data_IF_948496840025
#
_entry.id   IF_948496840025
#
_cell.length_a   1.000
_cell.length_b   1.000
_cell.length_c   1.000
_cell.angle_alpha   90.00
_cell.angle_beta   90.00
_cell.angle_gamma   90.00
#
_symmetry.space_group_name_H-M   'P 1'
#
loop_
_entity.id
_entity.type
_entity.pdbx_description
1 polymer ?
#
# COMPACT_ATOMS: atom_id res chain seq x y z
N UNK A 1 -9.07 -24.46 9.20
CA UNK A 1 -8.32 -23.61 8.25
C UNK A 1 -8.04 -22.13 9.03
N UNK A 2 -6.46 -22.12 9.06
CA UNK A 2 -6.14 -21.58 9.50
C UNK A 2 -5.78 -20.13 9.30
N UNK A 3 -7.15 -19.12 10.44
CA UNK A 3 -6.67 -17.42 9.99
C UNK A 3 -5.02 -17.18 9.95
N UNK A 4 -4.34 -16.80 9.06
CA UNK A 4 -3.05 -16.24 9.21
C UNK A 4 -3.36 -14.60 9.31
N UNK A 5 -2.99 -14.43 10.60
CA UNK A 5 -3.79 -13.01 11.36
C UNK A 5 -2.59 -11.98 10.11
N UNK A 6 -3.12 -11.52 9.20
CA UNK A 6 -2.35 -10.45 8.33
C UNK A 6 -1.86 -9.45 9.22
N UNK A 7 -0.68 -9.08 10.11
CA UNK A 7 -0.32 -8.11 10.81
C UNK A 7 0.15 -7.26 9.72
N UNK A 8 0.14 -5.82 9.51
CA UNK A 8 0.84 -4.70 8.64
C UNK A 8 0.81 -3.55 9.86
N UNK A 9 1.44 -2.86 9.46
CA UNK A 9 1.73 -1.38 9.51
C UNK A 9 0.84 -0.43 8.82
N UNK A 10 -0.12 0.64 9.10
CA UNK A 10 -0.51 1.37 8.60
C UNK A 10 -0.53 2.34 8.06
N UNK A 11 -0.41 2.96 6.90
CA UNK A 11 -0.06 4.40 6.17
C UNK A 11 -1.59 5.03 6.13
N UNK A 12 -1.92 6.09 6.60
CA UNK A 12 -2.99 6.55 6.17
C UNK A 12 -4.30 5.99 5.64
N UNK A 13 -4.37 5.02 6.50
CA UNK A 13 -5.71 4.01 5.74
C UNK A 13 -4.96 2.83 5.08
N UNK A 14 -4.08 2.65 4.25
CA UNK A 14 -3.76 1.38 3.64
C UNK A 14 -2.62 0.68 4.76
N UNK A 15 -2.61 -0.50 3.62
CA UNK A 15 -2.41 -2.18 4.66
C UNK A 15 -0.89 -2.75 4.12
N UNK A 16 -0.06 -3.34 4.90
CA UNK A 16 1.00 -4.03 3.90
C UNK A 16 0.51 -5.35 3.83
N UNK A 17 0.68 -6.19 3.05
CA UNK A 17 1.43 -7.88 3.48
C UNK A 17 2.35 -7.96 3.23
N UNK A 18 3.10 -9.12 4.11
CA UNK A 18 4.17 -10.12 4.16
C UNK A 18 3.68 -11.09 4.28
N UNK A 19 4.17 -12.04 4.03
CA UNK A 19 4.55 -13.18 4.55
C UNK A 19 5.62 -13.64 4.19
N UNK A 20 6.31 -14.65 5.04
CA UNK A 20 7.58 -14.17 5.82
C UNK A 20 8.85 -14.58 4.80
N UNK A 21 10.45 -14.33 5.10
CA UNK A 21 11.44 -14.28 5.00
C UNK A 21 12.64 -13.68 5.92
N UNK A 22 13.65 -14.78 6.06
CA UNK A 22 14.80 -13.89 6.83
C UNK A 22 15.47 -12.86 6.04
N UNK A 23 15.72 -12.56 4.79
CA UNK A 23 16.36 -11.74 3.85
C UNK A 23 15.30 -10.24 3.65
N UNK A 24 16.30 -9.50 3.50
CA UNK A 24 15.19 -8.19 2.94
C UNK A 24 14.99 -8.35 1.57
N UNK A 25 13.74 -7.93 1.51
CA UNK A 25 12.86 -8.01 0.12
C UNK A 25 12.90 -6.65 -0.76
N UNK A 26 12.85 -6.73 -1.99
CA UNK A 26 11.79 -5.97 -3.25
C UNK A 26 10.93 -5.57 -2.78
N UNK A 27 10.49 -4.04 -2.33
CA UNK A 27 8.94 -3.25 -2.13
C UNK A 27 8.70 -2.99 -3.17
N UNK A 28 7.36 -2.95 -2.96
CA UNK A 28 6.16 -2.12 -4.61
C UNK A 28 4.93 -1.45 -4.18
N UNK A 29 5.27 -0.56 -4.10
CA UNK A 29 3.89 0.75 -4.09
C UNK A 29 2.62 0.58 -4.63
N UNK A 30 1.74 0.68 -4.40
CA UNK A 30 0.50 0.26 -5.12
C UNK A 30 -0.55 1.58 -4.68
N UNK A 31 -1.15 2.22 -5.55
CA UNK A 31 -2.75 3.09 -5.91
C UNK A 31 -3.38 2.74 -6.73
N UNK A 32 -4.92 2.83 -6.57
CA UNK A 32 -5.78 2.69 -7.32
C UNK A 32 -5.38 3.53 -8.73
N UNK A 33 -6.57 4.05 -9.55
CA UNK A 33 -6.28 4.55 -10.77
C UNK A 33 -7.46 6.02 -10.06
N UNK A 34 -7.67 6.69 -11.38
CA UNK A 34 -8.37 7.89 -11.20
C UNK A 34 -9.98 7.49 -10.76
N UNK A 35 -10.43 8.43 -9.49
CA UNK A 35 -11.27 8.35 -8.71
C UNK A 35 -11.26 6.64 -8.40
N UNK A 36 -11.13 5.93 -7.66
CA UNK A 36 -10.68 4.28 -7.24
C UNK A 36 -10.00 4.71 -5.97
N UNK A 37 -10.71 3.38 -5.45
CA UNK A 37 -10.20 2.66 -3.82
C UNK A 37 -9.97 1.50 -3.94
N UNK A 38 -8.93 0.89 -3.13
CA UNK A 38 -7.80 0.41 -3.19
C UNK A 38 -8.97 -1.25 -3.04
N UNK A 39 -9.96 -0.71 -2.70
CA UNK A 39 -10.92 -2.50 -2.04
C UNK A 39 -11.58 -2.55 -3.88
N UNK A 40 -11.27 -2.14 -4.65
CA UNK A 40 -11.88 -1.76 -6.27
C UNK A 40 -10.62 -2.77 -7.04
N UNK A 41 -10.67 -4.30 -6.53
CA UNK A 41 -9.90 -5.33 -6.64
C UNK A 41 -8.40 -5.23 -6.78
N UNK A 42 -7.46 -3.89 -5.90
CA UNK A 42 -6.31 -3.79 -5.78
C UNK A 42 -5.80 -5.03 -4.79
N UNK A 43 -6.43 -5.15 -4.04
CA UNK A 43 -6.09 -6.35 -2.86
C UNK A 43 -5.77 -7.53 -3.53
N UNK A 44 -6.16 -8.09 -4.75
CA UNK A 44 -5.69 -9.17 -5.57
C UNK A 44 -4.47 -9.14 -6.34
N UNK A 45 -3.85 -7.74 -6.63
CA UNK A 45 -2.84 -7.68 -6.96
C UNK A 45 -1.95 -7.78 -6.06
N UNK A 46 -2.06 -6.97 -5.21
CA UNK A 46 -1.11 -6.96 -3.78
C UNK A 46 -1.24 -8.37 -3.49
N UNK A 47 -2.27 -9.30 -3.20
CA UNK A 47 -1.56 -10.36 -2.91
C UNK A 47 -1.18 -11.64 -3.88
N UNK A 48 -1.12 -11.17 -5.20
CA UNK A 48 -0.26 -11.79 -6.21
C UNK A 48 1.43 -11.85 -6.12
N UNK A 49 1.32 -10.19 -6.26
CA UNK A 49 2.63 -9.65 -5.87
C UNK A 49 3.85 -9.76 -4.75
N UNK A 50 2.91 -9.79 -3.68
CA UNK A 50 2.89 -10.60 -2.17
C UNK A 50 3.66 -12.35 -1.65
N UNK A 51 2.86 -12.61 -2.85
CA UNK A 51 2.35 -14.43 -2.82
C UNK A 51 3.65 -14.81 -3.61
N UNK A 52 4.17 -13.63 -5.09
CA UNK A 52 5.81 -13.73 -5.55
C UNK A 52 6.89 -13.30 -4.66
N UNK A 53 6.72 -13.25 -3.39
CA UNK A 53 7.74 -13.07 -2.61
C UNK A 53 8.38 -11.16 -2.51
N UNK A 54 7.43 -10.29 -2.72
CA UNK A 54 7.73 -9.14 -2.11
C UNK A 54 7.00 -8.30 -1.23
N UNK A 55 7.49 -7.33 -0.45
CA UNK A 55 7.06 -6.49 0.39
C UNK A 55 6.02 -5.31 -0.50
N UNK A 56 4.50 -5.48 -0.13
CA UNK A 56 3.10 -4.74 -0.68
C UNK A 56 2.94 -3.62 -0.13
N UNK A 57 2.47 -2.57 -0.32
CA UNK A 57 2.21 -1.49 0.50
C UNK A 57 0.96 -1.09 -0.61
N UNK A 58 -0.34 -1.37 -0.57
CA UNK A 58 -1.72 -0.83 -1.16
C UNK A 58 -2.19 0.02 -0.30
N UNK A 59 -2.41 2.08 -0.97
CA UNK A 59 -2.91 2.60 -0.49
C UNK A 59 -4.12 3.40 -1.12
N UNK A 60 -5.06 3.86 -0.28
CA UNK A 60 -6.15 4.78 -1.03
C UNK A 60 -5.35 6.03 -1.65
N UNK A 61 -5.46 7.11 -2.31
CA UNK A 61 -4.68 8.42 -2.63
C UNK A 61 -5.93 9.37 -1.40
N UNK A 62 -5.10 10.35 -0.83
CA UNK A 62 -5.37 11.34 -0.10
C UNK A 62 -6.98 11.70 -0.73
N UNK A 63 -8.02 11.96 -0.06
CA UNK A 63 -9.38 12.40 0.12
C UNK A 63 -10.09 10.87 -0.68
N UNK A 64 -9.49 9.77 -0.95
CA UNK A 64 -10.56 8.78 -0.97
C UNK A 64 -10.11 7.64 0.20
N UNK A 65 -11.18 6.77 -0.33
CA UNK A 65 -11.35 5.32 0.53
C UNK A 65 -11.18 5.58 2.26
N UNK A 66 -10.27 5.18 2.49
CA UNK A 66 -9.56 4.89 3.79
C UNK A 66 -8.34 5.96 4.55
N UNK A 67 -8.08 6.66 3.27
CA UNK A 67 -7.23 8.24 3.38
C UNK A 67 -8.13 8.89 4.36
N UNK A 68 -7.51 9.49 5.22
CA UNK A 68 -7.67 10.88 5.42
C UNK A 68 -7.63 12.39 4.48
N UNK A 69 -8.07 13.45 4.30
CA UNK A 69 -7.84 14.52 3.32
C UNK A 69 -9.28 14.91 3.62
N UNK A 70 -9.33 16.08 2.93
CA UNK A 70 -10.32 17.36 2.20
C UNK A 70 -10.31 18.65 1.64
N UNK A 71 -11.09 18.73 0.39
CA UNK A 71 -12.23 18.13 0.27
C UNK A 71 -12.28 16.15 -0.07
N UNK A 72 -13.34 15.44 -0.08
CA UNK A 72 -13.49 14.42 -0.08
C UNK A 72 -13.54 13.94 -1.63
N UNK A 73 -13.03 13.01 -2.19
CA UNK A 73 -13.14 12.81 -3.56
C UNK A 73 -12.70 13.88 -4.53
N UNK A 74 -11.69 15.05 -3.81
CA UNK A 74 -11.41 15.73 -4.95
C UNK A 74 -10.07 15.21 -5.35
N UNK A 75 -9.86 14.94 -6.64
CA UNK A 75 -8.58 14.61 -7.22
C UNK A 75 -7.49 15.87 -7.62
N UNK A 76 -6.27 15.91 -6.87
CA UNK A 76 -5.36 16.41 -7.63
C UNK A 76 -3.87 15.63 -8.13
N UNK A 77 -3.74 15.85 -9.42
CA UNK A 77 -2.67 14.71 -9.76
C UNK A 77 -1.10 14.89 -9.24
N UNK A 78 -0.80 16.14 -8.61
CA UNK A 78 0.44 16.42 -8.45
C UNK A 78 0.27 16.51 -6.80
N UNK A 79 -0.51 16.10 -6.09
CA UNK A 79 -0.83 16.02 -4.70
C UNK A 79 -0.69 14.00 -4.44
N UNK A 80 -1.05 13.41 -5.65
CA UNK A 80 -1.19 12.18 -5.84
C UNK A 80 0.34 11.58 -6.11
N UNK A 81 1.21 12.89 -7.17
CA UNK A 81 2.74 12.30 -7.35
C UNK A 81 3.38 12.52 -5.58
N UNK A 82 3.18 13.28 -4.72
CA UNK A 82 3.75 13.46 -3.52
C UNK A 82 3.21 12.24 -2.65
N UNK A 83 1.83 11.53 -2.98
CA UNK A 83 1.23 10.69 -1.69
C UNK A 83 2.60 9.45 -2.31
N UNK A 84 2.55 9.10 -3.18
CA UNK A 84 3.74 8.19 -4.10
C UNK A 84 4.94 8.49 -3.77
N UNK A 85 5.44 9.27 -3.60
CA UNK A 85 7.00 9.78 -2.58
C UNK A 85 6.86 9.46 -1.16
N UNK A 86 5.69 9.61 -0.36
CA UNK A 86 5.36 9.92 0.79
C UNK A 86 5.52 8.11 1.32
N UNK A 87 4.76 7.29 0.41
CA UNK A 87 4.41 6.12 0.45
C UNK A 87 6.01 5.25 0.11
N UNK A 88 6.41 5.63 -0.43
CA UNK A 88 7.78 5.08 -1.01
C UNK A 88 8.72 5.32 0.43
N UNK A 89 8.59 6.41 0.98
CA UNK A 89 9.84 6.81 1.96
C UNK A 89 9.35 5.97 2.99
N UNK A 90 7.94 5.52 3.26
CA UNK A 90 7.24 4.97 4.42
C UNK A 90 7.78 3.90 4.04
N UNK A 91 7.64 2.97 3.00
CA UNK A 91 8.09 1.54 2.72
C UNK A 91 9.22 0.83 3.22
N UNK A 92 10.33 2.62 2.87
CA UNK A 92 11.53 1.82 2.99
C UNK A 92 11.69 2.12 4.81
N UNK A 93 10.97 2.42 5.50
CA UNK A 93 10.76 2.47 7.13
C UNK A 93 10.89 1.10 7.58
N UNK A 94 10.04 -0.12 6.57
CA UNK A 94 9.32 -1.57 7.36
C UNK A 94 10.77 -1.94 7.42
N UNK A 95 10.92 -3.34 8.09
CA UNK A 95 11.76 -3.87 8.73
C UNK A 95 11.62 -5.24 7.42
N UNK A 96 12.52 -5.68 6.89
CA UNK A 96 12.82 -6.14 5.45
C UNK A 96 12.25 -6.23 4.52
N UNK A 97 12.41 -5.00 4.13
CA UNK A 97 12.56 -4.29 2.95
C UNK A 97 13.99 -3.50 2.43
N UNK A 98 14.16 -4.14 1.22
CA UNK A 98 15.74 -3.90 0.61
C UNK A 98 16.05 -2.67 0.02
N UNK A 99 16.82 -1.64 1.03
CA UNK A 99 16.75 -0.13 0.33
C UNK A 99 16.74 0.02 -0.54
#
# INVERSE_FOLDING_TARGET
MSSSTRTGRRFGGGYTVREGRAAAAPAVVMAHGYNCIKELYLDRYATAVADAGHVVLAYDHRNFGDSDGEPRQELDPWMQVRDYRNAITFVQTLDGVDP
#
